data_IF_956930965972
#
_entry.id   IF_956930965972
#
_cell.length_a   1.000
_cell.length_b   1.000
_cell.length_c   1.000
_cell.angle_alpha   90.00
_cell.angle_beta   90.00
_cell.angle_gamma   90.00
#
_symmetry.space_group_name_H-M   'P 1'
#
loop_
_entity.id
_entity.type
_entity.pdbx_description
1 polymer ?
#
# COMPACT_ATOMS: atom_id res chain seq x y z
N UNK A 1 48.54 -1.06 51.25
CA UNK A 1 47.55 -0.68 50.26
C UNK A 1 47.44 -1.72 48.70
N UNK A 2 47.55 -2.65 48.83
CA UNK A 2 47.35 -3.96 47.91
C UNK A 2 46.18 -5.24 48.09
N UNK A 3 45.38 -4.91 48.82
CA UNK A 3 44.19 -6.25 48.87
C UNK A 3 43.19 -6.06 48.95
N UNK A 4 42.51 -4.50 48.62
CA UNK A 4 41.27 -4.46 48.25
C UNK A 4 40.84 -4.30 46.93
N UNK A 5 41.46 -4.89 46.21
CA UNK A 5 40.85 -4.26 44.91
C UNK A 5 40.42 -5.52 44.27
N UNK A 6 40.57 -6.42 44.87
CA UNK A 6 39.65 -7.87 43.82
C UNK A 6 38.56 -8.72 43.92
N UNK A 7 38.21 -8.43 44.85
CA UNK A 7 36.57 -8.41 45.16
C UNK A 7 35.61 -8.14 44.99
N UNK A 8 35.14 -6.82 43.66
CA UNK A 8 34.47 -6.23 43.19
C UNK A 8 34.39 -6.23 41.91
N UNK A 9 34.98 -7.80 41.35
CA UNK A 9 34.85 -7.97 40.00
C UNK A 9 34.15 -9.31 40.05
N UNK A 10 33.52 -9.95 40.96
CA UNK A 10 32.88 -11.62 41.02
C UNK A 10 31.22 -10.82 41.34
N UNK A 11 30.99 -10.11 41.69
CA UNK A 11 29.61 -9.05 41.67
C UNK A 11 28.65 -8.94 40.29
N UNK A 12 29.22 -9.08 39.22
CA UNK A 12 28.20 -8.83 38.01
C UNK A 12 28.41 -9.71 37.10
N UNK A 13 28.43 -10.99 37.38
CA UNK A 13 27.89 -11.97 37.14
C UNK A 13 27.24 -13.02 37.33
N UNK A 14 26.25 -12.22 38.06
CA UNK A 14 25.21 -13.38 38.89
C UNK A 14 23.78 -12.69 38.36
N UNK A 15 23.64 -11.64 37.63
CA UNK A 15 22.33 -11.46 37.01
C UNK A 15 21.89 -11.29 35.12
N UNK A 16 22.69 -12.68 34.93
CA UNK A 16 21.65 -12.47 33.53
C UNK A 16 20.48 -13.97 33.78
N UNK A 17 19.77 -12.84 34.45
CA UNK A 17 18.06 -13.54 34.23
C UNK A 17 17.99 -13.83 32.68
N UNK A 18 18.02 -14.75 32.43
CA UNK A 18 17.71 -15.55 31.06
C UNK A 18 16.27 -15.68 31.20
N UNK A 19 15.17 -14.73 31.38
CA UNK A 19 14.06 -14.45 31.11
C UNK A 19 13.76 -15.63 29.72
N UNK A 20 13.22 -17.13 30.60
CA UNK A 20 12.64 -17.98 29.63
C UNK A 20 11.64 -17.65 29.26
N UNK A 21 11.78 -17.04 28.20
CA UNK A 21 10.59 -16.84 26.95
C UNK A 21 9.65 -18.01 26.96
N UNK A 22 8.76 -18.00 27.46
CA UNK A 22 7.73 -19.69 28.03
C UNK A 22 7.53 -19.45 26.70
N UNK A 23 7.82 -21.07 25.89
CA UNK A 23 7.59 -21.31 24.74
C UNK A 23 5.86 -21.43 24.35
N UNK A 24 5.30 -20.62 24.17
CA UNK A 24 4.03 -20.68 23.18
C UNK A 24 4.00 -22.01 23.19
N UNK A 25 3.40 -22.82 23.96
CA UNK A 25 2.62 -24.17 23.31
C UNK A 25 2.19 -24.23 21.54
N UNK A 26 3.02 -25.02 20.93
CA UNK A 26 2.42 -25.45 19.67
C UNK A 26 1.13 -24.87 19.56
N UNK A 27 0.65 -24.48 18.36
CA UNK A 27 -0.58 -24.47 18.47
C UNK A 27 -1.35 -25.15 17.57
N UNK A 28 -2.30 -25.89 18.57
CA UNK A 28 -3.43 -27.08 17.63
C UNK A 28 -3.64 -26.92 16.09
N UNK A 29 -3.53 -27.65 16.05
CA UNK A 29 -3.70 -27.41 13.94
C UNK A 29 -5.38 -27.58 14.20
N UNK A 30 -6.24 -26.52 13.82
CA UNK A 30 -7.66 -26.65 13.67
C UNK A 30 -8.00 -26.25 12.40
N UNK A 31 -9.30 -26.28 11.65
CA UNK A 31 -9.65 -26.28 10.22
C UNK A 31 -9.86 -24.07 10.55
N UNK A 32 -10.11 -23.19 11.74
CA UNK A 32 -10.53 -22.44 11.98
C UNK A 32 -9.15 -21.70 12.22
N UNK A 33 -8.49 -22.06 12.53
CA UNK A 33 -6.96 -21.68 12.78
C UNK A 33 -6.34 -21.12 11.70
N UNK A 34 -5.96 -22.33 10.89
CA UNK A 34 -5.53 -22.37 9.41
C UNK A 34 -5.85 -21.30 8.69
N UNK A 35 -7.56 -22.04 8.60
CA UNK A 35 -8.34 -20.99 7.67
C UNK A 35 -7.88 -19.20 7.95
N UNK A 36 -8.05 -18.85 8.72
CA UNK A 36 -7.68 -17.63 9.88
C UNK A 36 -6.14 -16.89 9.31
N UNK A 37 -5.03 -18.04 9.35
CA UNK A 37 -3.77 -17.85 8.68
C UNK A 37 -3.90 -17.76 7.71
N UNK A 38 -4.78 -18.88 6.76
CA UNK A 38 -4.56 -18.78 4.92
C UNK A 38 -4.90 -17.33 4.93
N UNK A 39 -6.10 -16.64 5.67
CA UNK A 39 -6.54 -15.47 5.00
C UNK A 39 -5.91 -14.33 5.13
N UNK A 40 -4.71 -14.10 6.65
CA UNK A 40 -3.87 -13.70 6.57
C UNK A 40 -2.50 -13.59 5.66
N UNK A 41 -2.36 -14.19 4.74
CA UNK A 41 -1.27 -13.99 4.45
C UNK A 41 -1.59 -14.38 2.75
N UNK A 42 -2.87 -14.05 2.41
CA UNK A 42 -3.53 -13.74 1.34
C UNK A 42 -4.14 -12.05 1.26
N UNK A 43 -4.38 -11.68 2.62
CA UNK A 43 -3.93 -10.35 2.33
C UNK A 43 -3.01 -9.58 2.23
N UNK A 44 -1.86 -10.44 3.14
CA UNK A 44 -0.78 -9.85 2.76
C UNK A 44 -0.79 -9.83 1.17
N UNK A 45 -0.58 -10.82 0.60
CA UNK A 45 -0.36 -10.86 -0.87
C UNK A 45 -1.15 -9.30 -1.64
N UNK A 46 -2.27 -9.47 -1.24
CA UNK A 46 -3.27 -8.11 -1.92
C UNK A 46 -2.72 -6.93 -1.32
N UNK A 47 -2.28 -6.83 -0.51
CA UNK A 47 -1.44 -5.52 0.20
C UNK A 47 -0.64 -5.19 -0.55
N UNK A 48 0.79 -6.48 -0.61
CA UNK A 48 1.92 -6.00 -1.33
C UNK A 48 1.54 -6.05 -2.84
N UNK A 49 0.65 -6.50 -3.77
CA UNK A 49 0.47 -6.15 -5.05
C UNK A 49 -0.18 -4.90 -4.65
N UNK A 50 -1.38 -4.29 -4.27
CA UNK A 50 -1.43 -2.87 -3.78
C UNK A 50 -0.34 -1.47 -3.58
N UNK A 51 0.53 -2.14 -3.03
CA UNK A 51 1.89 -1.49 -2.49
C UNK A 51 2.88 -1.36 -3.93
N UNK A 52 2.59 -2.36 -5.46
CA UNK A 52 2.98 -2.39 -6.70
C UNK A 52 2.05 -1.46 -7.53
N UNK A 53 1.03 -1.23 -7.41
CA UNK A 53 0.07 -0.51 -7.79
C UNK A 53 0.16 1.03 -7.48
N UNK A 54 0.05 1.15 -6.41
CA UNK A 54 -0.65 2.89 -5.84
C UNK A 54 0.92 3.62 -5.17
N UNK A 55 2.31 2.41 -5.26
CA UNK A 55 3.62 2.43 -3.95
C UNK A 55 3.18 2.57 -2.65
N UNK A 56 4.37 2.78 -2.14
CA UNK A 56 4.55 3.15 -0.84
C UNK A 56 5.26 4.80 -0.07
N UNK A 57 5.20 5.25 0.21
CA UNK A 57 5.62 6.96 0.60
C UNK A 57 7.05 6.40 1.46
N UNK A 58 7.33 7.04 2.24
CA UNK A 58 8.46 6.69 3.12
C UNK A 58 7.48 6.74 4.57
N UNK A 59 7.98 6.77 5.79
CA UNK A 59 6.95 6.36 6.98
C UNK A 59 6.80 8.18 7.19
N UNK A 60 8.18 9.08 6.66
CA UNK A 60 8.14 10.64 7.05
C UNK A 60 7.28 11.15 6.28
N UNK A 61 6.92 10.71 5.19
CA UNK A 61 6.04 11.68 3.89
C UNK A 61 4.75 11.56 4.10
N UNK A 62 3.93 9.95 4.47
CA UNK A 62 2.62 9.36 4.99
C UNK A 62 1.95 10.25 5.23
N UNK A 63 0.80 10.03 5.02
CA UNK A 63 -0.20 11.39 5.31
C UNK A 63 -0.75 10.53 6.66
N UNK A 64 -1.34 11.97 7.94
CA UNK A 64 -1.92 11.55 8.65
C UNK A 64 -3.49 10.68 8.55
N UNK A 65 -3.69 9.83 9.14
CA UNK A 65 -4.65 8.86 8.81
C UNK A 65 -4.14 7.81 7.88
N UNK A 66 -2.90 7.13 7.40
CA UNK A 66 -2.44 6.46 6.85
C UNK A 66 -2.06 5.40 7.40
N UNK A 67 -2.66 4.16 6.86
CA UNK A 67 -2.75 2.85 7.21
C UNK A 67 -1.36 1.81 6.43
N UNK A 68 -0.31 1.35 7.63
CA UNK A 68 0.55 0.66 7.34
C UNK A 68 0.45 -0.90 7.67
N UNK A 69 0.70 -1.99 7.73
CA UNK A 69 1.52 -2.88 8.27
C UNK A 69 2.38 -3.52 8.42
N UNK A 70 2.22 -3.88 9.45
CA UNK A 70 3.94 -4.44 9.63
C UNK A 70 4.17 -5.63 9.22
N UNK A 71 5.32 -6.39 9.56
CA UNK A 71 5.87 -8.09 8.94
C UNK A 71 4.89 -8.81 9.52
N UNK A 72 3.92 -8.66 10.82
CA UNK A 72 3.23 -9.52 11.51
C UNK A 72 1.63 -9.38 11.41
N UNK A 73 1.63 -8.46 10.23
CA UNK A 73 0.22 -7.70 9.70
C UNK A 73 -0.44 -7.13 10.42
N UNK A 74 0.04 -6.62 11.37
CA UNK A 74 -0.26 -5.81 12.40
C UNK A 74 -0.55 -4.11 11.56
N UNK A 75 -2.25 -3.89 11.45
CA UNK A 75 -2.43 -2.12 11.22
C UNK A 75 -2.11 -1.65 12.19
N UNK A 76 -1.52 -0.68 11.53
CA UNK A 76 -0.66 1.11 12.37
C UNK A 76 -1.23 2.04 11.37
N UNK A 77 -1.81 3.05 11.93
CA UNK A 77 -2.12 4.04 11.94
C UNK A 77 -1.11 5.21 11.99
N UNK A 78 -0.50 6.58 10.56
CA UNK A 78 0.09 7.40 11.38
C UNK A 78 -0.84 8.40 11.83
N UNK A 79 -0.86 8.83 13.65
CA UNK A 79 -1.41 9.54 14.30
C UNK A 79 -1.09 11.03 13.92
N UNK A 80 0.45 11.26 14.31
CA UNK A 80 1.39 12.11 13.88
C UNK A 80 2.22 12.36 13.05
N UNK A 81 3.21 13.24 13.18
CA UNK A 81 4.15 13.66 11.93
C UNK A 81 4.89 12.55 12.07
N UNK A 82 5.45 12.02 13.21
CA UNK A 82 6.26 10.91 14.16
C UNK A 82 5.72 9.98 14.69
N UNK A 83 4.57 9.54 14.89
CA UNK A 83 3.70 8.80 15.63
C UNK A 83 2.86 7.98 15.12
N UNK A 84 2.90 6.92 15.28
CA UNK A 84 2.14 5.73 14.61
C UNK A 84 1.45 5.12 15.36
N UNK A 85 0.18 4.71 15.68
CA UNK A 85 -0.45 4.14 16.59
C UNK A 85 -0.92 2.59 16.22
N UNK A 86 -0.64 1.58 16.81
CA UNK A 86 -1.33 0.41 16.58
C UNK A 86 -2.77 0.06 16.98
N UNK A 87 -3.73 -0.18 15.63
CA UNK A 87 -5.10 -0.76 15.98
C UNK A 87 -5.28 -1.63 16.74
N UNK A 88 -4.17 -3.13 17.02
CA UNK A 88 -5.07 -3.89 17.94
C UNK A 88 -4.05 -4.24 19.04
N UNK A 89 -3.45 -3.03 19.17
CA UNK A 89 -2.80 -3.41 20.61
C UNK A 89 -2.99 -1.70 21.22
N UNK A 90 -3.61 -1.04 21.69
CA UNK A 90 -3.77 -0.26 22.21
C UNK A 90 -2.57 0.39 23.26
N UNK A 91 -1.94 1.53 23.10
CA UNK A 91 -1.13 2.52 23.58
C UNK A 91 0.26 1.98 23.35
N UNK A 92 0.88 1.21 22.01
CA UNK A 92 1.73 0.94 21.21
C UNK A 92 1.95 1.84 20.57
N UNK A 93 3.54 2.45 20.80
CA UNK A 93 3.60 3.45 19.56
C UNK A 93 4.96 3.48 18.92
N UNK A 94 4.95 3.41 17.59
CA UNK A 94 5.95 3.51 16.62
C UNK A 94 6.21 4.83 16.54
N UNK A 95 7.66 5.17 16.11
CA UNK A 95 8.35 6.58 15.27
C UNK A 95 8.18 6.02 13.80
N UNK A 96 8.91 7.04 13.29
CA UNK A 96 8.66 6.74 11.38
C UNK A 96 10.06 5.77 11.05
N UNK A 97 11.29 5.89 12.21
CA UNK A 97 12.42 5.06 11.74
C UNK A 97 11.72 3.60 12.10
N UNK A 98 11.15 3.35 13.33
CA UNK A 98 10.83 1.93 13.63
C UNK A 98 9.87 1.64 12.65
N UNK A 99 8.31 2.68 12.29
CA UNK A 99 7.84 1.77 10.98
C UNK A 99 8.64 1.53 9.80
N UNK A 100 9.61 2.33 9.08
CA UNK A 100 10.08 1.46 8.49
C UNK A 100 10.79 0.36 8.51
N UNK A 101 11.66 0.14 9.35
CA UNK A 101 12.22 -1.11 9.94
C UNK A 101 11.18 -1.98 9.82
N UNK A 102 10.12 -1.70 10.51
CA UNK A 102 9.25 -2.86 11.35
C UNK A 102 7.85 -3.47 9.90
N UNK A 103 7.80 -2.37 8.87
CA UNK A 103 6.84 -2.25 7.92
C UNK A 103 6.71 -3.50 6.70
N UNK A 104 5.81 -4.00 6.33
CA UNK A 104 5.56 -5.15 5.62
C UNK A 104 6.59 -4.78 4.19
N UNK A 105 7.51 -6.13 4.28
CA UNK A 105 8.19 -6.06 2.72
C UNK A 105 8.24 -7.21 2.12
N UNK A 106 8.38 -7.10 0.79
CA UNK A 106 8.23 -8.24 -0.30
C UNK A 106 9.77 -8.65 0.08
N UNK A 107 9.43 -10.08 0.17
CA UNK A 107 10.46 -10.40 0.32
C UNK A 107 11.23 -11.87 -0.82
N UNK A 108 10.51 -11.81 -2.09
CA UNK A 108 11.30 -12.11 -2.97
C UNK A 108 12.35 -12.13 -3.51
N UNK A 109 13.12 -13.02 -3.40
CA UNK A 109 14.46 -13.12 -3.74
C UNK A 109 14.93 -12.68 -4.78
N UNK A 110 15.26 -11.07 -5.24
CA UNK A 110 16.06 -10.35 -6.27
C UNK A 110 17.47 -10.61 -5.71
N UNK A 111 18.20 -10.49 -6.56
CA UNK A 111 19.78 -10.32 -6.83
C UNK A 111 19.67 -9.33 -5.74
N UNK A 112 18.92 -8.21 -5.71
CA UNK A 112 19.77 -6.80 -4.70
C UNK A 112 18.68 -6.85 -2.99
N UNK A 113 17.80 -8.03 -2.87
CA UNK A 113 16.85 -7.90 -2.06
C UNK A 113 15.84 -7.60 -1.91
N UNK A 114 13.96 -7.77 -2.51
CA UNK A 114 13.15 -7.88 -2.18
C UNK A 114 12.88 -6.62 -3.07
N UNK A 115 11.95 -5.91 -2.78
CA UNK A 115 11.09 -4.59 -3.24
C UNK A 115 11.69 -3.99 -2.00
N UNK A 116 12.72 -2.87 -2.47
CA UNK A 116 13.01 -1.68 -1.72
C UNK A 116 11.66 -0.42 -1.78
N UNK A 117 11.05 -0.44 -0.63
CA UNK A 117 10.76 0.90 -0.25
C UNK A 117 11.16 1.54 0.38
N UNK A 118 10.96 3.13 0.17
CA UNK A 118 9.98 3.57 -0.19
C UNK A 118 9.86 3.21 -2.12
N UNK A 119 8.81 3.10 -2.90
CA UNK A 119 9.15 2.97 -4.14
C UNK A 119 7.80 3.68 -4.91
N UNK A 120 7.69 4.61 -5.70
CA UNK A 120 6.45 4.91 -6.49
C UNK A 120 5.53 4.01 -7.23
N UNK A 121 4.51 3.89 -7.15
CA UNK A 121 3.80 2.78 -7.93
C UNK A 121 3.40 3.03 -9.27
N UNK A 122 2.97 2.04 -10.09
CA UNK A 122 2.60 2.21 -11.62
C UNK A 122 1.48 3.42 -11.63
N UNK A 123 0.54 3.41 -10.56
CA UNK A 123 -0.51 4.42 -10.97
C UNK A 123 0.32 5.74 -10.28
N UNK A 124 1.62 6.25 -9.56
CA UNK A 124 1.91 6.87 -9.29
C UNK A 124 3.32 7.80 -10.48
N UNK A 125 3.47 7.05 -11.73
CA UNK A 125 3.60 7.51 -12.72
C UNK A 125 3.15 8.96 -13.50
N UNK A 126 3.38 9.93 -13.28
CA UNK A 126 3.11 11.47 -13.99
C UNK A 126 2.97 10.95 -15.59
N UNK A 127 2.17 11.82 -15.93
CA UNK A 127 2.06 12.10 -17.87
C UNK A 127 2.49 10.57 -18.50
N UNK A 128 1.55 10.10 -18.13
CA UNK A 128 1.59 8.46 -19.06
C UNK A 128 0.15 8.21 -19.49
N UNK A 129 0.13 7.69 -20.26
CA UNK A 129 -1.30 7.19 -20.99
C UNK A 129 -1.54 6.34 -20.43
N UNK A 130 -2.91 5.46 -19.73
CA UNK A 130 -3.31 4.82 -18.94
C UNK A 130 -3.24 3.78 -19.99
N UNK A 131 -3.54 3.44 -20.96
CA UNK A 131 -2.44 2.34 -22.24
C UNK A 131 -1.52 1.92 -21.89
N UNK A 132 -0.04 2.82 -21.69
CA UNK A 132 1.16 2.79 -21.82
C UNK A 132 1.37 1.90 -20.27
N UNK A 133 0.23 1.73 -19.35
CA UNK A 133 0.62 1.69 -17.97
C UNK A 133 0.09 -0.13 -17.79
N UNK A 134 -1.44 -0.33 -19.18
CA UNK A 134 -1.77 -1.84 -19.57
C UNK A 134 -0.28 -2.78 -18.77
N UNK A 135 0.58 -2.88 -19.86
CA UNK A 135 1.58 -3.86 -19.89
C UNK A 135 2.12 -4.30 -17.90
N UNK A 136 2.40 -3.16 -17.35
CA UNK A 136 2.62 -3.31 -16.15
C UNK A 136 1.99 -3.75 -15.43
N UNK A 137 0.44 -3.43 -15.56
CA UNK A 137 -0.56 -3.31 -14.41
C UNK A 137 -0.66 -5.26 -14.70
N UNK A 138 -1.14 -5.65 -16.12
CA UNK A 138 -0.98 -6.77 -16.07
C UNK A 138 0.07 -7.71 -15.94
N UNK A 139 1.19 -7.33 -15.92
CA UNK A 139 2.56 -8.08 -15.32
C UNK A 139 2.65 -8.01 -13.78
N UNK A 140 1.79 -6.78 -12.96
CA UNK A 140 1.56 -6.76 -11.70
C UNK A 140 -0.07 -7.86 -11.46
N UNK A 141 -0.81 -8.20 -11.85
CA UNK A 141 -1.82 -8.96 -11.93
C UNK A 141 -1.18 -10.34 -11.99
N UNK A 142 -0.48 -11.08 -13.02
CA UNK A 142 0.18 -11.97 -13.05
C UNK A 142 1.09 -12.42 -12.24
N UNK A 143 1.82 -11.63 -11.49
CA UNK A 143 2.45 -11.64 -10.29
C UNK A 143 1.95 -12.41 -8.90
N UNK A 144 0.18 -11.42 -9.17
CA UNK A 144 -0.51 -11.77 -7.71
C UNK A 144 -0.82 -12.89 -8.07
N UNK A 145 -1.27 -13.45 -8.83
CA UNK A 145 -2.14 -14.53 -9.67
C UNK A 145 -1.13 -16.18 -9.29
N UNK A 146 0.53 -15.69 -9.79
CA UNK A 146 1.21 -16.25 -9.43
C UNK A 146 1.37 -16.76 -7.87
N UNK A 147 1.32 -15.71 -6.80
CA UNK A 147 2.12 -15.54 -5.03
C UNK A 147 0.56 -16.26 -4.61
N UNK A 148 -0.23 -15.51 -5.22
CA UNK A 148 -1.72 -16.60 -4.63
C UNK A 148 -1.55 -18.23 -5.12
N UNK A 149 -1.56 -18.33 -6.13
CA UNK A 149 -1.63 -19.85 -6.35
C UNK A 149 -0.27 -20.77 -5.84
N UNK A 150 0.83 -20.31 -5.63
CA UNK A 150 2.38 -20.82 -4.99
C UNK A 150 2.00 -20.45 -3.28
N UNK A 151 1.20 -19.76 -3.09
CA UNK A 151 0.50 -20.16 -1.55
C UNK A 151 -0.74 -21.03 -1.05
N UNK A 152 -1.54 -21.32 -2.05
CA UNK A 152 -2.32 -22.39 -1.99
C UNK A 152 -1.53 -23.68 -1.94
N UNK A 153 -0.44 -23.80 -2.95
CA UNK A 153 0.11 -25.11 -3.49
C UNK A 153 1.37 -25.33 -2.38
N UNK A 154 1.56 -24.24 -1.83
CA UNK A 154 2.73 -24.75 -0.34
C UNK A 154 1.66 -25.11 0.63
N UNK A 155 0.30 -24.28 1.23
CA UNK A 155 -0.93 -24.77 2.03
C UNK A 155 -1.18 -26.23 1.81
N UNK A 156 -1.03 -26.45 0.57
CA UNK A 156 -1.55 -28.03 0.60
C UNK A 156 -0.19 -29.09 0.72
N UNK A 157 0.71 -28.99 0.20
CA UNK A 157 1.90 -29.30 1.27
C UNK A 157 2.01 -29.57 2.37
N UNK A 158 2.25 -28.03 3.14
CA UNK A 158 1.94 -28.53 4.26
C UNK A 158 1.01 -29.15 5.37
N UNK A 159 -0.46 -29.45 4.73
CA UNK A 159 -1.12 -29.92 5.55
C UNK A 159 -0.64 -31.85 5.37
N UNK A 160 0.55 -32.20 4.46
CA UNK A 160 0.92 -33.59 4.96
C UNK A 160 1.51 -33.43 5.39
N UNK A 161 2.29 -32.09 6.08
CA UNK A 161 3.41 -32.43 7.17
C UNK A 161 2.64 -32.84 8.81
N UNK A 162 3.39 -33.18 9.31
CA UNK A 162 3.12 -33.60 10.90
C UNK A 162 3.20 -31.94 12.12
N UNK A 163 2.45 -32.16 13.26
CA UNK A 163 2.64 -30.82 13.85
C UNK A 163 3.99 -30.92 14.60
N UNK A 164 4.44 -32.20 14.53
CA UNK A 164 5.78 -32.13 15.57
C UNK A 164 6.98 -31.63 15.14
N UNK A 165 7.11 -30.97 13.86
CA UNK A 165 8.20 -30.90 13.09
C UNK A 165 8.56 -28.96 12.82
N UNK A 166 7.33 -28.41 13.82
CA UNK A 166 7.96 -27.27 13.97
C UNK A 166 7.91 -26.39 12.74
N UNK A 167 8.21 -25.26 12.98
CA UNK A 167 8.40 -24.27 11.50
C UNK A 167 9.35 -24.98 10.76
N UNK A 168 8.97 -25.60 9.57
CA UNK A 168 9.53 -26.24 8.20
C UNK A 168 9.29 -25.14 7.18
N UNK A 169 10.96 -24.80 6.19
CA UNK A 169 10.71 -24.31 5.21
C UNK A 169 9.98 -25.11 3.96
N UNK A 170 8.77 -25.33 3.31
CA UNK A 170 8.26 -25.55 2.47
C UNK A 170 8.48 -24.61 1.44
N UNK A 171 8.16 -25.38 0.14
CA UNK A 171 8.87 -24.80 -1.46
C UNK A 171 7.39 -24.86 -1.76
N UNK A 172 7.00 -23.65 -2.42
CA UNK A 172 5.29 -23.65 -2.80
C UNK A 172 5.84 -23.55 -4.66
N UNK A 173 5.31 -24.76 -5.16
CA UNK A 173 5.21 -24.55 -6.72
C UNK A 173 3.87 -24.24 -7.62
N UNK A 174 3.83 -23.66 -8.53
CA UNK A 174 2.47 -23.12 -9.20
C UNK A 174 3.17 -23.01 -10.68
N UNK A 175 2.91 -23.72 -11.63
CA UNK A 175 3.02 -24.11 -13.45
C UNK A 175 3.03 -22.77 -13.60
N UNK A 176 4.29 -22.35 -14.17
CA UNK A 176 4.37 -21.27 -15.03
C UNK A 176 4.95 -19.99 -13.69
N UNK A 177 4.87 -20.02 -12.23
CA UNK A 177 5.25 -19.20 -11.38
C UNK A 177 7.09 -19.55 -10.84
N UNK A 178 7.84 -18.71 -9.96
CA UNK A 178 8.75 -19.14 -9.56
C UNK A 178 8.22 -19.68 -8.49
N UNK A 179 9.37 -20.39 -8.08
CA UNK A 179 9.15 -21.42 -6.56
C UNK A 179 9.50 -20.57 -5.40
N UNK A 180 8.75 -20.63 -4.50
CA UNK A 180 8.71 -19.89 -3.18
C UNK A 180 9.11 -20.41 -2.13
N UNK A 181 10.04 -20.44 -1.58
CA UNK A 181 10.27 -20.49 -0.20
C UNK A 181 9.55 -20.43 1.05
N UNK A 182 8.69 -20.99 1.79
CA UNK A 182 7.83 -19.98 2.93
C UNK A 182 7.94 -20.96 3.77
N UNK A 183 7.97 -20.30 5.32
CA UNK A 183 7.77 -20.97 6.64
C UNK A 183 6.67 -21.88 6.75
N UNK A 184 6.85 -23.27 6.91
CA UNK A 184 5.36 -23.79 7.79
C UNK A 184 4.52 -23.03 8.37
N UNK A 185 3.45 -23.17 8.08
CA UNK A 185 2.06 -22.58 9.32
C UNK A 185 1.78 -24.08 9.87
N UNK A 186 2.42 -24.24 11.27
CA UNK A 186 1.90 -25.04 12.39
C UNK A 186 0.24 -25.27 12.30
N UNK A 187 -0.31 -23.97 12.61
CA UNK A 187 -1.83 -24.09 12.40
C UNK A 187 -2.77 -25.25 11.39
N UNK A 188 -1.47 -25.08 9.84
CA UNK A 188 -2.02 -25.98 8.61
C UNK A 188 -1.29 -27.22 8.69
N UNK A 189 -0.73 -28.41 9.62
CA UNK A 189 0.13 -29.32 9.72
C UNK A 189 -1.03 -30.31 10.21
N UNK A 190 -1.94 -30.89 9.41
CA UNK A 190 -2.55 -31.90 9.71
C UNK A 190 -2.64 -33.30 9.96
N UNK A 191 -0.88 -33.52 9.14
CA UNK A 191 -0.77 -35.11 8.76
C UNK A 191 -1.36 -36.29 10.01
N UNK A 192 -1.23 -35.53 11.63
CA UNK A 192 -1.23 -36.22 12.43
C UNK A 192 -2.85 -36.20 13.26
N UNK A 193 -4.08 -35.13 12.56
CA UNK A 193 -5.16 -35.67 12.76
C UNK A 193 -6.32 -36.27 11.99
N UNK A 194 -6.67 -37.53 12.73
CA UNK A 194 -7.09 -38.31 11.42
C UNK A 194 -8.73 -37.59 10.70
N UNK A 195 -8.92 -35.96 10.77
CA UNK A 195 -9.70 -35.58 10.06
C UNK A 195 -10.05 -35.41 8.65
N UNK A 196 -9.80 -36.27 8.04
CA UNK A 196 -9.90 -35.65 6.64
C UNK A 196 -10.55 -34.65 6.33
N UNK A 197 -11.74 -34.79 6.62
CA UNK A 197 -12.62 -33.42 6.47
C UNK A 197 -12.36 -32.33 6.67
N UNK A 198 -11.20 -31.56 7.30
CA UNK A 198 -11.12 -30.34 8.09
C UNK A 198 -10.19 -30.00 7.14
N UNK A 199 -8.95 -31.51 6.72
CA UNK A 199 -8.00 -31.01 5.27
C UNK A 199 -8.31 -30.79 4.19
N UNK A 200 -9.78 -30.95 3.55
CA UNK A 200 -10.32 -30.68 2.39
C UNK A 200 -10.76 -29.32 2.37
N UNK A 201 -11.59 -29.26 3.36
CA UNK A 201 -12.21 -27.92 3.66
C UNK A 201 -11.15 -26.51 3.82
N UNK A 202 -10.22 -27.03 4.78
CA UNK A 202 -9.18 -25.68 4.84
C UNK A 202 -8.17 -25.92 2.92
N UNK A 203 -8.19 -27.04 2.28
CA UNK A 203 -8.20 -26.84 1.84
C UNK A 203 -8.35 -26.28 0.17
N UNK A 204 -9.68 -26.11 0.13
CA UNK A 204 -10.63 -25.53 -0.95
C UNK A 204 -10.82 -24.25 -0.37
N UNK A 205 -10.74 -23.82 0.70
CA UNK A 205 -10.96 -22.82 1.14
C UNK A 205 -9.67 -21.92 0.63
N UNK A 206 -8.91 -22.28 0.54
CA UNK A 206 -7.35 -21.49 -0.16
C UNK A 206 -8.10 -21.09 -1.45
N UNK A 207 -7.97 -21.82 -2.44
CA UNK A 207 -8.28 -22.10 -3.78
C UNK A 207 -9.60 -20.86 -3.93
N UNK A 208 -10.82 -21.17 -3.06
CA UNK A 208 -12.29 -20.53 -3.27
C UNK A 208 -11.68 -18.90 -2.88
N UNK A 209 -11.17 -18.77 -1.31
CA UNK A 209 -10.80 -17.18 -1.01
C UNK A 209 -9.50 -16.65 -2.44
N UNK A 210 -8.54 -17.57 -3.27
CA UNK A 210 -7.52 -17.02 -3.70
C UNK A 210 -8.16 -16.67 -4.81
N UNK A 211 -9.23 -17.58 -5.69
CA UNK A 211 -9.73 -17.22 -6.92
C UNK A 211 -10.33 -15.58 -6.85
N UNK A 212 -11.47 -15.54 -5.51
CA UNK A 212 -12.54 -14.70 -5.16
C UNK A 212 -11.11 -13.58 -5.47
N UNK A 213 -10.37 -13.21 -4.56
CA UNK A 213 -9.95 -12.05 -4.04
C UNK A 213 -9.16 -11.75 -5.56
N UNK A 214 -8.46 -12.40 -6.67
CA UNK A 214 -7.88 -12.34 -7.98
C UNK A 214 -9.23 -11.58 -8.43
N UNK A 215 -10.64 -12.46 -8.90
CA UNK A 215 -11.49 -12.15 -9.54
C UNK A 215 -11.71 -10.13 -8.98
N UNK A 216 -12.12 -10.14 -7.82
CA UNK A 216 -12.12 -8.96 -6.91
C UNK A 216 -11.27 -8.01 -7.36
N UNK A 217 -9.56 -8.02 -7.43
CA UNK A 217 -8.69 -7.07 -7.81
C UNK A 217 -8.48 -6.59 -8.97
N UNK A 218 -9.34 -7.66 -10.39
CA UNK A 218 -9.45 -7.65 -11.59
C UNK A 218 -10.58 -6.67 -11.76
N UNK A 219 -11.65 -6.71 -10.92
CA UNK A 219 -12.99 -5.92 -11.26
C UNK A 219 -12.47 -4.16 -11.08
N UNK A 220 -11.65 -4.28 -9.38
CA UNK A 220 -11.64 -3.15 -9.34
C UNK A 220 -10.53 -2.52 -10.22
N UNK A 221 -9.63 -2.97 -10.73
CA UNK A 221 -8.33 -2.58 -11.71
C UNK A 221 -9.54 -1.93 -12.64
N UNK A 222 -10.37 -2.97 -13.90
CA UNK A 222 -11.26 -2.68 -14.53
C UNK A 222 -11.94 -1.31 -14.25
N UNK A 223 -12.73 -1.10 -13.22
CA UNK A 223 -13.80 0.02 -12.65
C UNK A 223 -12.39 1.53 -12.79
N UNK A 224 -11.04 1.15 -12.01
CA UNK A 224 -10.24 2.49 -11.87
C UNK A 224 -10.14 2.90 -13.32
N UNK A 225 -9.15 2.08 -14.32
CA UNK A 225 -9.03 1.77 -15.46
C UNK A 225 -10.46 2.90 -16.12
N UNK A 226 -11.65 2.03 -15.93
CA UNK A 226 -13.07 2.96 -17.10
C UNK A 226 -13.18 4.59 -16.20
N UNK A 227 -12.55 4.57 -14.92
CA UNK A 227 -12.67 5.89 -14.37
C UNK A 227 -11.58 6.92 -14.85
N UNK A 228 -10.80 6.54 -14.87
CA UNK A 228 -9.69 7.45 -15.50
C UNK A 228 -9.68 7.45 -16.95
N UNK A 229 -10.36 6.78 -17.84
CA UNK A 229 -10.74 6.85 -19.36
C UNK A 229 -11.99 7.76 -19.22
N UNK A 230 -12.82 7.77 -18.42
CA UNK A 230 -14.34 8.73 -18.56
C UNK A 230 -13.64 10.18 -18.05
N UNK A 231 -12.59 10.42 -17.05
CA UNK A 231 -12.47 11.52 -16.88
C UNK A 231 -11.54 12.42 -17.70
N UNK A 232 -10.46 11.76 -18.49
CA UNK A 232 -10.08 12.11 -19.36
C UNK A 232 -10.56 12.45 -20.88
N UNK A 233 -11.82 11.62 -21.19
CA UNK A 233 -13.13 11.57 -22.19
C UNK A 233 -13.89 12.98 -21.90
N UNK A 234 -13.95 13.53 -20.39
CA UNK A 234 -14.88 14.76 -19.76
C UNK A 234 -14.37 15.82 -20.15
N UNK A 235 -13.11 15.65 -19.58
CA UNK A 235 -11.73 16.86 -19.73
C UNK A 235 -11.53 16.99 -21.29
N UNK A 236 -11.70 16.05 -22.37
CA UNK A 236 -11.69 16.65 -23.36
C UNK A 236 -13.09 17.31 -24.13
N UNK A 237 -13.98 16.58 -23.38
CA UNK A 237 -15.32 17.14 -24.26
C UNK A 237 -15.77 18.54 -23.64
N UNK A 238 -15.36 18.94 -21.93
CA UNK A 238 -15.22 20.19 -22.10
C UNK A 238 -14.49 21.21 -22.67
N UNK A 239 -13.56 20.98 -22.96
CA UNK A 239 -12.28 21.93 -23.68
C UNK A 239 -12.94 22.55 -25.30
N UNK A 240 -13.46 20.76 -26.07
CA UNK A 240 -14.38 20.95 -26.88
C UNK A 240 -15.10 22.18 -27.21
N UNK A 241 -15.80 21.66 -25.91
CA UNK A 241 -17.27 22.75 -25.56
C UNK A 241 -17.02 24.02 -25.18
N UNK A 242 -15.94 24.36 -24.74
CA UNK A 242 -15.67 25.86 -24.85
C UNK A 242 -15.53 26.69 -25.62
N UNK A 243 -14.47 25.59 -26.68
CA UNK A 243 -14.46 26.44 -28.21
C UNK A 243 -15.43 26.61 -28.63
N UNK A 244 -16.19 25.69 -28.89
CA UNK A 244 -17.73 25.60 -29.02
C UNK A 244 -18.66 26.78 -28.47
N UNK A 245 -18.74 26.81 -27.39
CA UNK A 245 -19.07 28.41 -26.63
C UNK A 245 -18.78 29.76 -27.18
N UNK A 246 -17.47 29.63 -27.51
CA UNK A 246 -16.63 30.90 -27.94
C UNK A 246 -17.08 30.95 -29.30
N UNK A 247 -17.52 29.90 -29.74
CA UNK A 247 -17.86 30.44 -31.68
C UNK A 247 -19.05 30.39 -31.30
N UNK A 248 -20.06 30.19 -30.47
CA UNK A 248 -21.41 30.30 -30.82
C UNK A 248 -22.36 31.36 -29.81
N UNK A 249 -21.76 32.57 -31.00
CA UNK A 249 -22.72 34.06 -30.54
C UNK A 249 -23.98 34.21 -30.10
N UNK A 250 -23.91 34.58 -28.47
CA UNK A 250 -24.83 35.72 -27.96
C UNK A 250 -26.31 35.24 -27.92
N UNK A 251 -26.66 34.23 -28.49
CA UNK A 251 -28.27 33.97 -28.21
C UNK A 251 -28.87 32.79 -27.45
N UNK A 252 -27.41 31.70 -27.08
CA UNK A 252 -27.87 30.60 -25.96
C UNK A 252 -26.55 30.91 -25.36
N UNK A 253 -26.09 31.84 -24.77
CA UNK A 253 -25.36 31.40 -24.06
C UNK A 253 -25.67 32.05 -22.18
N UNK A 254 -27.06 32.22 -22.11
CA UNK A 254 -27.48 32.15 -20.93
C UNK A 254 -27.73 30.78 -19.99
N UNK A 255 -28.27 29.86 -21.18
CA UNK A 255 -28.71 28.60 -20.51
C UNK A 255 -27.55 27.94 -20.58
N UNK A 256 -26.93 27.58 -21.43
CA UNK A 256 -25.54 26.43 -21.33
C UNK A 256 -24.31 27.26 -20.29
N UNK A 257 -23.97 27.88 -19.61
CA UNK A 257 -23.47 29.04 -19.04
C UNK A 257 -23.38 27.82 -17.73
N UNK A 258 -24.76 28.16 -17.14
CA UNK A 258 -25.31 27.17 -16.05
C UNK A 258 -24.52 25.45 -15.84
N UNK A 259 -25.17 25.17 -17.51
CA UNK A 259 -24.43 23.57 -17.71
C UNK A 259 -22.82 23.42 -17.72
N UNK A 260 -21.87 24.54 -18.14
CA UNK A 260 -20.86 24.59 -18.02
C UNK A 260 -20.22 24.75 -16.46
N UNK A 261 -20.96 25.28 -15.89
CA UNK A 261 -20.50 25.57 -14.58
C UNK A 261 -21.02 24.17 -13.44
N UNK A 262 -21.63 23.35 -13.88
CA UNK A 262 -21.81 22.08 -13.05
C UNK A 262 -20.41 21.19 -14.17
N UNK A 263 -20.01 21.10 -14.71
CA UNK A 263 -18.88 20.48 -14.91
C UNK A 263 -17.72 21.23 -15.38
N UNK A 264 -17.41 22.73 -14.68
CA UNK A 264 -16.71 23.23 -13.79
C UNK A 264 -16.45 22.54 -12.50
N UNK A 265 -17.66 22.20 -11.78
CA UNK A 265 -17.75 21.05 -10.55
C UNK A 265 -17.24 19.61 -10.64
N UNK A 266 -16.99 19.13 -11.59
CA UNK A 266 -16.22 17.82 -11.52
C UNK A 266 -14.75 17.91 -10.79
N UNK A 267 -14.29 19.05 -11.09
CA UNK A 267 -12.53 19.48 -11.01
C UNK A 267 -13.11 18.76 -9.24
N UNK A 268 -13.89 18.63 -8.55
CA UNK A 268 -13.88 18.17 -7.45
C UNK A 268 -13.94 16.46 -7.06
N UNK A 269 -14.34 15.87 -8.32
CA UNK A 269 -14.38 14.35 -7.82
C UNK A 269 -12.80 14.11 -8.08
N UNK A 270 -12.53 13.39 -6.59
CA UNK A 270 -11.45 12.90 -6.16
C UNK A 270 -10.81 12.05 -7.26
N UNK A 271 -9.58 12.24 -7.36
CA UNK A 271 -8.50 11.50 -8.44
C UNK A 271 -7.80 10.59 -7.79
N UNK A 272 -8.18 9.25 -8.58
CA UNK A 272 -7.69 7.90 -7.50
C UNK A 272 -6.22 7.83 -7.78
N UNK A 273 -5.52 8.37 -9.36
CA UNK A 273 -4.20 8.36 -10.20
C UNK A 273 -3.41 9.40 -9.69
N UNK A 274 -2.74 9.08 -10.23
CA UNK A 274 -1.22 10.92 -10.73
C UNK A 274 -1.25 11.11 -11.79
N UNK A 275 -2.13 10.07 -12.84
CA UNK A 275 -2.66 10.69 -14.46
C UNK A 275 -3.41 12.00 -14.05
N UNK A 276 -4.44 11.89 -13.31
CA UNK A 276 -5.25 12.98 -12.92
C UNK A 276 -4.58 14.68 -12.23
N UNK A 277 -3.51 14.56 -11.99
CA UNK A 277 -2.97 16.36 -11.78
C UNK A 277 -2.42 17.12 -12.84
N UNK A 278 -3.67 17.85 -12.92
CA UNK A 278 -3.70 18.64 -14.20
C UNK A 278 -3.01 19.80 -14.14
N UNK A 279 -2.19 19.47 -15.89
CA UNK A 279 -0.73 20.82 -15.52
C UNK A 279 -1.49 21.52 -16.65
N UNK A 280 -1.14 23.04 -16.89
CA UNK A 280 -0.40 23.61 -15.98
C UNK A 280 -1.40 23.70 -14.77
N UNK A 281 -0.89 23.79 -13.39
CA UNK A 281 -1.02 24.73 -11.96
C UNK A 281 -1.51 25.74 -12.93
N UNK A 282 -3.07 25.82 -12.10
CA UNK A 282 -3.44 27.30 -12.28
C UNK A 282 -2.21 28.67 -11.86
N UNK A 283 -2.12 28.95 -13.44
CA UNK A 283 -1.20 30.54 -13.54
C UNK A 283 -2.48 31.50 -12.60
N UNK A 284 -1.91 31.36 -11.35
CA UNK A 284 -2.27 32.99 -10.29
C UNK A 284 -1.96 33.75 -11.26
N UNK A 285 -2.49 34.33 -12.29
CA UNK A 285 -2.57 35.88 -12.58
C UNK A 285 -2.49 36.28 -11.45
N UNK A 286 -1.30 36.82 -11.36
CA UNK A 286 -0.63 37.97 -10.14
C UNK A 286 -0.84 38.98 -11.29
N UNK A 287 -2.08 39.49 -11.02
CA UNK A 287 -2.65 40.79 -11.46
C UNK A 287 -1.30 41.74 -11.10
N UNK A 288 -0.53 42.29 -12.22
CA UNK A 288 0.60 43.60 -11.99
C UNK A 288 -0.68 44.53 -12.41
N UNK A 289 -0.80 45.73 -11.21
CA UNK A 289 -1.43 46.77 -11.35
C UNK A 289 0.36 47.47 -12.14
N UNK A 290 0.38 47.79 -13.15
CA UNK A 290 1.10 49.32 -14.02
C UNK A 290 0.24 50.23 -13.39
N UNK A 291 0.28 51.19 -12.81
CA UNK A 291 0.22 52.71 -12.65
C UNK A 291 1.41 53.35 -12.52
N UNK A 292 1.74 54.00 -13.89
CA UNK A 292 3.17 54.79 -14.00
C UNK A 292 2.34 56.19 -14.56
N UNK A 293 2.91 56.97 -13.52
CA UNK A 293 3.33 58.46 -13.24
C UNK A 293 2.32 59.31 -13.89
N UNK A 294 2.26 60.54 -12.83
CA UNK A 294 1.82 61.82 -13.30
C UNK A 294 1.79 62.86 -11.58
N UNK A 295 2.84 63.37 -11.32
CA UNK A 295 3.21 64.37 -11.89
C UNK A 295 4.77 65.34 -11.28
N UNK A 296 5.87 65.39 -11.66
CA UNK A 296 6.86 66.52 -11.60
C UNK A 296 6.41 67.79 -11.68
N UNK A 297 7.02 68.81 -10.78
CA UNK A 297 6.38 70.41 -10.80
C UNK A 297 5.60 70.99 -9.06
N UNK A 298 6.24 71.81 -9.06
CA UNK A 298 7.31 72.70 -8.47
C UNK A 298 7.35 73.27 -7.45
N UNK A 299 8.75 73.85 -7.10
CA UNK A 299 8.82 75.27 -6.37
C UNK A 299 8.62 75.26 -4.41
N UNK A 300 9.59 75.54 -3.94
CA UNK A 300 10.15 77.11 -3.18
C UNK A 300 10.13 76.72 -1.94
N UNK A 301 11.37 76.66 -1.33
CA UNK A 301 11.84 77.37 0.26
C UNK A 301 10.19 78.24 0.66
N UNK A 302 10.89 78.93 2.12
CA UNK A 302 12.36 79.21 2.84
C UNK A 302 11.66 78.91 4.52
N UNK A 303 12.46 79.12 5.48
CA UNK A 303 12.52 79.48 6.69
C UNK A 303 12.22 78.24 7.90
N UNK A 304 12.92 78.14 9.00
CA UNK A 304 13.83 79.07 9.57
C UNK A 304 14.88 78.25 10.73
#
# INVERSE_FOLDING_TARGET
>A
MKRFLLLSAIFLLGFASFAKVKAEEPPVPNEATCKARIDHELAREQRLYRYALFGRSKAEDAGIGEVWFDTEGIAWYKAAKNKWVSLTHPGLEWTNITMEKQAEIDTIPTDKGGMNFPRPGFFDTKRVLTSDLIPHVEQGTRSLQCRVNTLCAAVRAMMQLSSTDGAIPVTGTADGCLEREMSSMMECQFALTKNQVDNALAFTHCEDVGEQLIEREIALLKLLFEYDASYRSLLQFAGFFDTFLEDLRWTVVGNIRQAASIIGWLHRIPCFTSSCDEYPPQLLREDRPEELNTNISSQSSPSS
#
